data_IF_894961957942
#
_entry.id   IF_894961957942
#
_cell.length_a   1.000
_cell.length_b   1.000
_cell.length_c   1.000
_cell.angle_alpha   90.00
_cell.angle_beta   90.00
_cell.angle_gamma   90.00
#
_symmetry.space_group_name_H-M   'P 1'
#
loop_
_entity.id
_entity.type
_entity.pdbx_description
1 polymer ?
#
# COMPACT_ATOMS: atom_id res chain seq x y z
N UNK A 1 25.86 -5.50 -7.02
CA UNK A 1 24.36 -6.35 -7.08
C UNK A 1 23.47 -5.09 -6.66
N UNK A 2 22.30 -5.25 -7.29
CA UNK A 2 21.19 -4.47 -6.40
C UNK A 2 20.49 -5.22 -5.35
N UNK A 3 20.25 -4.67 -4.30
CA UNK A 3 19.69 -5.26 -3.35
C UNK A 3 17.93 -4.85 -3.18
N UNK A 4 17.13 -5.86 -3.14
CA UNK A 4 15.19 -5.89 -3.20
C UNK A 4 15.11 -5.97 -1.91
N UNK A 5 14.59 -5.05 -0.72
CA UNK A 5 13.80 -5.55 0.13
C UNK A 5 12.22 -6.01 -0.09
N UNK A 6 11.83 -6.85 0.76
CA UNK A 6 10.71 -7.50 0.71
C UNK A 6 10.14 -7.73 2.01
N UNK A 7 9.00 -6.07 2.34
CA UNK A 7 8.30 -6.07 3.68
C UNK A 7 7.42 -6.51 3.85
N UNK A 8 6.93 -7.41 4.56
CA UNK A 8 6.06 -8.30 5.07
C UNK A 8 5.73 -8.10 6.73
N UNK A 9 3.89 -8.56 7.17
CA UNK A 9 3.43 -9.01 8.55
C UNK A 9 3.19 -10.23 8.62
N UNK A 10 3.32 -10.85 7.48
CA UNK A 10 2.55 -12.16 7.73
C UNK A 10 3.52 -13.14 6.31
N UNK A 11 4.00 -14.33 5.83
CA UNK A 11 4.71 -15.35 4.92
C UNK A 11 3.49 -15.66 4.65
N UNK A 12 2.82 -14.89 3.16
CA UNK A 12 1.89 -15.92 2.47
C UNK A 12 3.32 -16.69 1.22
N UNK A 13 2.46 -17.43 0.48
CA UNK A 13 2.95 -17.87 -0.85
C UNK A 13 3.60 -16.97 -1.42
N UNK A 14 3.12 -15.99 -1.55
CA UNK A 14 3.19 -14.89 -3.11
C UNK A 14 4.45 -13.90 -2.09
N UNK A 15 4.35 -13.60 -0.87
CA UNK A 15 6.11 -13.56 -0.56
C UNK A 15 7.48 -14.36 -0.43
N UNK A 16 6.80 -16.07 -0.47
CA UNK A 16 7.85 -16.82 -0.83
C UNK A 16 8.49 -16.65 -2.24
N UNK A 17 7.24 -16.47 -3.50
CA UNK A 17 7.26 -16.88 -4.36
C UNK A 17 8.37 -15.47 -5.27
N UNK A 18 8.13 -14.12 -4.68
CA UNK A 18 8.57 -12.88 -4.68
C UNK A 18 10.18 -13.01 -4.25
N UNK A 19 10.72 -13.92 -3.14
CA UNK A 19 11.41 -13.69 -2.75
C UNK A 19 12.57 -14.89 -3.93
N UNK A 20 12.12 -15.94 -4.46
CA UNK A 20 12.27 -16.98 -5.51
C UNK A 20 13.20 -16.16 -6.78
N UNK A 21 11.90 -15.21 -6.95
CA UNK A 21 11.89 -14.87 -8.91
C UNK A 21 12.96 -13.52 -8.26
N UNK A 22 13.16 -12.53 -6.93
CA UNK A 22 14.10 -11.92 -7.34
C UNK A 22 15.54 -12.70 -7.01
N UNK A 23 15.68 -13.68 -5.94
CA UNK A 23 17.15 -14.25 -6.34
C UNK A 23 17.88 -14.99 -7.56
N UNK A 24 15.96 -15.35 -8.01
CA UNK A 24 16.78 -15.76 -9.47
C UNK A 24 16.85 -15.45 -10.97
N UNK A 25 16.74 -13.85 -10.30
CA UNK A 25 16.97 -12.71 -11.12
C UNK A 25 18.33 -12.17 -10.51
N UNK A 26 19.25 -12.68 -9.78
CA UNK A 26 20.76 -12.32 -9.07
C UNK A 26 20.25 -10.91 -8.47
N UNK A 27 19.40 -10.68 -7.27
CA UNK A 27 19.05 -9.29 -6.53
C UNK A 27 19.54 -10.45 -5.34
N UNK A 28 20.08 -9.44 -4.38
CA UNK A 28 20.32 -9.41 -3.00
C UNK A 28 18.99 -9.59 -2.54
N UNK A 29 18.76 -10.57 -1.97
CA UNK A 29 16.98 -9.77 -1.44
C UNK A 29 16.64 -10.32 0.06
N UNK A 30 16.65 -9.03 0.42
CA UNK A 30 16.03 -9.08 2.46
C UNK A 30 14.57 -9.21 2.35
N UNK A 31 14.31 -10.25 3.22
CA UNK A 31 12.96 -10.62 3.66
C UNK A 31 12.76 -9.58 5.20
N UNK A 32 12.15 -8.35 5.34
CA UNK A 32 12.24 -7.85 6.52
C UNK A 32 10.37 -8.06 7.16
N UNK A 33 10.28 -8.09 8.19
CA UNK A 33 9.32 -8.23 9.16
C UNK A 33 9.20 -6.70 9.34
N UNK A 34 7.77 -6.17 9.02
CA UNK A 34 7.11 -4.92 9.72
C UNK A 34 7.00 -4.79 10.64
N UNK A 35 6.22 -6.04 11.84
CA UNK A 35 5.86 -5.81 12.80
C UNK A 35 7.51 -5.46 14.01
N UNK A 36 8.35 -5.81 14.18
CA UNK A 36 9.36 -5.97 14.42
C UNK A 36 10.70 -4.59 14.29
N UNK A 37 10.45 -4.25 12.48
CA UNK A 37 11.25 -3.38 12.87
C UNK A 37 10.86 -1.86 13.39
N UNK A 38 11.57 -1.22 13.62
CA UNK A 38 11.62 0.00 14.51
C UNK A 38 11.86 1.59 13.79
N UNK A 39 11.01 2.47 13.72
CA UNK A 39 11.54 3.67 13.33
C UNK A 39 11.23 4.92 13.79
N UNK A 40 11.91 6.01 14.04
CA UNK A 40 11.56 7.28 14.87
C UNK A 40 11.86 8.19 13.73
N UNK A 41 11.61 9.08 14.10
CA UNK A 41 11.55 10.84 13.32
C UNK A 41 12.84 11.16 13.30
N UNK A 42 14.13 10.50 14.39
CA UNK A 42 15.55 10.39 14.11
C UNK A 42 16.16 9.51 13.38
N UNK A 43 15.43 8.11 13.06
CA UNK A 43 16.00 7.23 12.08
C UNK A 43 16.73 8.35 10.84
N UNK A 44 17.53 7.74 10.34
CA UNK A 44 18.24 8.34 9.66
C UNK A 44 17.96 6.74 8.03
N UNK A 45 18.55 7.29 6.79
CA UNK A 45 18.28 6.03 6.04
C UNK A 45 19.33 4.74 6.35
N UNK A 46 20.18 5.14 6.59
CA UNK A 46 21.15 4.32 7.10
C UNK A 46 21.43 3.28 7.61
N UNK A 47 20.18 3.87 9.20
CA UNK A 47 20.33 3.27 10.34
C UNK A 47 19.79 1.53 10.32
N UNK A 48 19.30 0.94 9.28
CA UNK A 48 18.76 0.08 8.97
C UNK A 48 19.06 -0.60 7.07
N UNK A 49 18.89 -1.64 7.19
CA UNK A 49 19.72 -1.66 5.60
C UNK A 49 18.28 -2.20 4.63
N UNK A 50 17.72 -1.32 4.30
CA UNK A 50 16.11 -1.81 3.53
C UNK A 50 16.36 -2.03 1.96
N UNK A 51 17.96 -1.79 1.62
CA UNK A 51 18.04 -1.94 0.39
C UNK A 51 18.39 -1.24 -1.08
N UNK A 52 18.09 -1.19 -1.94
CA UNK A 52 18.30 -0.02 -3.20
C UNK A 52 16.47 0.21 -3.42
N UNK A 53 15.63 -0.65 -3.20
CA UNK A 53 14.05 -0.51 -3.31
C UNK A 53 13.17 -1.05 -1.88
N UNK A 54 12.11 -0.93 -1.53
CA UNK A 54 11.32 -1.78 -0.87
C UNK A 54 10.64 -2.41 -1.55
N UNK A 55 9.94 -3.46 -1.59
CA UNK A 55 8.53 -3.66 -1.95
C UNK A 55 7.00 -4.16 -0.93
N UNK A 56 6.51 -3.84 -0.66
CA UNK A 56 5.53 -3.28 0.32
C UNK A 56 4.24 -4.41 0.07
N UNK A 57 4.57 -5.72 1.20
CA UNK A 57 3.55 -6.67 1.01
C UNK A 57 3.09 -7.30 2.75
N UNK A 58 2.81 -5.75 3.05
CA UNK A 58 1.66 -6.51 4.48
C UNK A 58 0.67 -6.76 4.85
N UNK A 59 0.03 -7.67 4.93
CA UNK A 59 -1.27 -8.17 4.90
C UNK A 59 -2.62 -7.02 5.83
N UNK A 60 -1.98 -6.30 6.42
CA UNK A 60 -2.47 -5.30 7.21
C UNK A 60 -2.61 -3.89 6.21
N UNK A 61 -3.75 -3.71 5.91
CA UNK A 61 -3.59 -2.29 4.66
C UNK A 61 -3.18 -1.45 5.54
N UNK A 62 -3.22 -0.71 6.82
CA UNK A 62 -2.91 0.63 7.77
C UNK A 62 -1.42 -0.03 8.48
N UNK A 63 -0.75 -0.89 8.53
CA UNK A 63 0.36 -1.09 8.86
C UNK A 63 1.62 -1.49 7.30
N UNK A 64 0.74 -1.62 6.05
CA UNK A 64 1.86 -1.25 4.68
C UNK A 64 1.67 0.31 4.49
N UNK A 65 0.43 0.65 4.71
CA UNK A 65 0.11 2.39 4.20
C UNK A 65 1.29 3.35 5.27
N UNK A 66 1.45 2.97 6.33
CA UNK A 66 1.92 3.31 7.36
C UNK A 66 3.65 3.49 7.78
N UNK A 67 4.11 2.33 7.08
CA UNK A 67 5.55 1.77 7.19
C UNK A 67 6.09 1.89 5.66
N UNK A 68 5.05 2.21 4.69
CA UNK A 68 5.25 3.03 3.49
C UNK A 68 5.30 4.66 3.63
N UNK A 69 5.05 5.15 4.64
CA UNK A 69 5.30 6.34 4.74
C UNK A 69 6.51 6.99 5.58
N UNK A 70 6.79 5.81 6.51
CA UNK A 70 8.40 6.16 7.35
C UNK A 70 9.08 6.05 6.16
N UNK A 71 9.36 4.49 5.39
CA UNK A 71 10.06 4.80 3.94
C UNK A 71 9.79 5.91 3.19
N UNK A 72 9.17 6.29 2.70
CA UNK A 72 9.33 8.02 2.11
C UNK A 72 10.19 9.04 3.03
N UNK A 73 9.66 8.83 4.57
CA UNK A 73 10.39 9.92 5.17
C UNK A 73 11.36 9.77 4.84
N UNK A 74 12.25 8.67 5.44
CA UNK A 74 13.58 8.21 4.77
C UNK A 74 14.15 8.49 3.59
N UNK A 75 13.12 9.13 2.99
CA UNK A 75 13.75 8.85 1.33
C UNK A 75 13.78 7.14 0.69
N UNK A 76 13.21 6.58 1.25
CA UNK A 76 13.71 5.13 1.04
C UNK A 76 12.94 4.81 0.06
N UNK A 77 13.25 4.58 -1.77
CA UNK A 77 12.21 4.41 -2.78
C UNK A 77 11.48 2.68 -2.14
N UNK A 78 10.32 2.76 -2.49
CA UNK A 78 9.09 1.81 -2.07
C UNK A 78 7.66 1.82 -2.97
N UNK A 79 7.39 0.72 -2.99
CA UNK A 79 6.93 -0.02 -4.38
C UNK A 79 5.34 -0.75 -3.32
N UNK A 80 4.31 -0.45 -3.53
CA UNK A 80 3.89 1.15 -4.11
C UNK A 80 4.42 1.81 -2.70
N UNK A 81 4.22 3.26 -3.54
CA UNK A 81 4.13 4.58 -2.61
C UNK A 81 2.82 5.28 -1.57
N UNK A 82 3.30 5.14 -0.72
CA UNK A 82 2.48 5.69 0.11
C UNK A 82 0.93 6.33 -0.79
N UNK A 83 1.14 7.28 -1.26
CA UNK A 83 0.04 7.94 -1.85
C UNK A 83 -1.20 7.03 -3.16
N UNK A 84 -0.23 6.21 -3.62
CA UNK A 84 -0.92 4.61 -4.70
C UNK A 84 -1.88 4.12 -3.69
N UNK A 85 -1.08 3.90 -2.78
CA UNK A 85 -1.76 2.96 -1.29
C UNK A 85 -2.81 3.69 -0.67
N UNK A 86 -2.85 4.79 -0.29
CA UNK A 86 -3.69 5.32 0.10
C UNK A 86 -5.41 5.78 -0.72
N UNK A 87 -4.92 6.21 -2.15
CA UNK A 87 -5.90 6.23 -2.98
C UNK A 87 -6.39 4.74 -3.60
N UNK A 88 -5.70 3.45 -3.15
CA UNK A 88 -6.50 2.43 -3.64
C UNK A 88 -7.03 1.46 -2.55
N UNK A 89 -6.54 1.95 -1.10
CA UNK A 89 -7.08 1.48 0.30
C UNK A 89 -8.60 1.90 0.16
N UNK A 90 -8.74 3.53 -0.36
CA UNK A 90 -9.89 4.02 -0.52
C UNK A 90 -11.04 4.26 -1.31
N UNK A 91 -12.17 3.46 -1.06
CA UNK A 91 -12.59 3.43 -2.90
C UNK A 91 -13.48 4.35 -3.00
N UNK A 92 -13.42 5.31 -2.25
CA UNK A 92 -14.56 7.23 -2.45
C UNK A 92 -13.39 7.53 -3.00
N UNK A 93 -12.12 7.75 -2.68
CA UNK A 93 -10.96 8.34 -3.47
C UNK A 93 -10.56 7.95 -4.58
N UNK A 94 -10.71 6.33 -5.11
CA UNK A 94 -10.12 5.38 -6.12
C UNK A 94 -11.52 5.82 -7.01
N UNK A 95 -12.57 6.34 -6.91
CA UNK A 95 -13.78 6.41 -7.57
C UNK A 95 -14.02 7.49 -7.85
N UNK A 96 -13.12 8.49 -7.13
CA UNK A 96 -13.46 9.81 -7.33
C UNK A 96 -12.00 10.62 -8.86
N UNK A 97 -10.92 9.39 -8.53
CA UNK A 97 -10.25 9.85 -9.34
C UNK A 97 -10.49 9.40 -10.64
N UNK A 98 -11.09 7.99 -10.80
CA UNK A 98 -11.24 7.28 -11.81
C UNK A 98 -12.37 8.17 -12.44
N UNK A 99 -13.41 8.88 -12.58
CA UNK A 99 -14.54 9.78 -12.60
C UNK A 99 -13.40 11.01 -13.18
N UNK A 100 -12.84 11.72 -12.64
CA UNK A 100 -11.89 12.55 -13.05
C UNK A 100 -10.81 12.64 -14.18
N UNK A 101 -10.31 11.08 -13.97
CA UNK A 101 -9.91 10.53 -15.39
C UNK A 101 -10.69 10.47 -16.34
N UNK A 102 -12.04 10.36 -16.39
CA UNK A 102 -12.53 9.54 -17.76
C UNK A 102 -12.66 8.08 -17.86
N UNK A 103 -12.17 7.39 -16.63
CA UNK A 103 -12.90 6.51 -16.56
C UNK A 103 -13.81 5.24 -16.38
N UNK A 104 -14.19 4.71 -17.34
CA UNK A 104 -15.65 4.56 -17.05
C UNK A 104 -15.94 3.57 -16.03
N UNK A 105 -16.80 4.08 -14.74
CA UNK A 105 -17.16 3.64 -13.86
C UNK A 105 -18.75 3.22 -13.29
N UNK A 106 -19.21 2.23 -12.62
CA UNK A 106 -20.31 2.28 -12.09
C UNK A 106 -21.30 3.95 -11.44
N UNK A 107 -22.25 4.23 -11.66
CA UNK A 107 -22.95 5.23 -10.98
C UNK A 107 -22.62 5.14 -9.26
N UNK A 108 -21.56 5.96 -8.78
CA UNK A 108 -21.65 5.81 -6.96
C UNK A 108 -22.46 7.11 -6.72
N UNK A 109 -22.85 7.29 -5.50
CA UNK A 109 -23.45 7.58 -4.50
C UNK A 109 -22.72 7.71 -3.45
N UNK A 110 -21.95 9.22 -2.67
CA UNK A 110 -21.72 8.73 -1.40
C UNK A 110 -22.57 9.64 -0.01
N UNK A 111 -22.63 8.77 0.55
CA UNK A 111 -23.26 9.60 2.19
C UNK A 111 -22.85 9.73 3.13
N UNK A 112 -22.91 10.59 3.99
CA UNK A 112 -22.01 10.93 5.09
C UNK A 112 -23.00 10.82 6.73
N UNK A 113 -24.07 10.32 6.25
CA UNK A 113 -25.02 9.79 7.38
C UNK A 113 -25.90 9.02 6.87
N UNK A 114 -26.32 8.07 7.97
CA UNK A 114 -27.78 7.37 7.57
C UNK A 114 -29.19 7.98 6.80
N UNK A 115 -29.44 8.98 7.56
CA UNK A 115 -30.34 9.25 7.11
C UNK A 115 -30.10 9.74 5.17
N UNK A 116 -29.33 10.25 5.26
CA UNK A 116 -29.04 10.46 3.77
C UNK A 116 -28.81 9.11 2.71
N UNK A 117 -28.44 8.26 3.28
CA UNK A 117 -27.95 7.01 2.75
C UNK A 117 -29.29 6.76 2.52
N UNK A 118 -30.41 6.71 3.13
CA UNK A 118 -31.68 6.44 3.08
C UNK A 118 -32.76 7.16 1.71
N UNK A 119 -32.37 8.02 1.83
CA UNK A 119 -32.55 9.30 0.94
C UNK A 119 -32.54 8.98 -0.04
N UNK A 120 -31.27 8.41 -0.34
CA UNK A 120 -30.06 8.31 -1.55
C UNK A 120 -31.07 6.80 -2.03
N UNK A 121 -30.97 5.90 -0.95
CA UNK A 121 -31.77 4.17 -1.69
C UNK A 121 -33.20 4.88 -2.18
N UNK A 122 -34.46 5.45 -1.95
CA UNK A 122 -35.31 5.72 -1.91
C UNK A 122 -35.60 6.72 -3.22
N UNK A 123 -34.59 7.14 -3.94
CA UNK A 123 -34.40 8.09 -4.87
C UNK A 123 -33.93 7.46 -5.89
N UNK A 124 -32.46 7.07 -5.38
CA UNK A 124 -32.09 5.59 -6.61
C UNK A 124 -33.07 4.67 -7.09
N UNK A 125 -33.67 4.20 -6.44
CA UNK A 125 -33.73 2.73 -6.29
C UNK A 125 -33.20 1.44 -6.34
N UNK A 126 -33.73 0.08 -5.94
CA UNK A 126 -33.28 -0.89 -5.84
C UNK A 126 -32.87 -1.90 -6.96
N UNK A 127 -32.29 -2.64 -7.00
CA UNK A 127 -30.87 -2.91 -5.92
C UNK A 127 -29.63 -1.41 -5.94
#
# INVERSE_FOLDING_TARGET
MSKVCIVFDRIRLEEKMLQEASNSLGYDTIMMDAKTTQLSTESQQRDVDFGDVVLERCVSYFRGLHFTSCLEFLNIPVINSHKVADNCGNKMVTSLLLKKAGVATPKTYFAFSSEEAMNLINKVGYP
#
